data_IF_482644156900
#
_entry.id   IF_482644156900
#
_cell.length_a   1.000
_cell.length_b   1.000
_cell.length_c   1.000
_cell.angle_alpha   90.00
_cell.angle_beta   90.00
_cell.angle_gamma   90.00
#
_symmetry.space_group_name_H-M   'P 1'
#
loop_
_entity.id
_entity.type
_entity.pdbx_description
1 polymer ?
#
# COMPACT_ATOMS: atom_id res chain seq x y z
N UNK A 1 15.26 12.13 6.88
CA UNK A 1 14.92 11.49 5.24
C UNK A 1 13.27 11.99 5.77
N UNK A 2 12.07 11.88 5.44
CA UNK A 2 10.61 11.49 5.67
C UNK A 2 9.86 10.66 5.33
N UNK A 3 9.22 10.58 6.67
CA UNK A 3 7.98 9.22 5.94
C UNK A 3 6.25 9.89 6.70
N UNK A 4 5.54 9.31 5.54
CA UNK A 4 3.71 9.80 6.14
C UNK A 4 3.96 8.46 7.06
N UNK A 5 3.23 9.22 8.30
CA UNK A 5 2.48 8.21 9.28
C UNK A 5 1.29 7.85 9.18
N UNK A 6 0.86 6.94 8.47
CA UNK A 6 -0.62 6.55 8.60
C UNK A 6 -1.75 5.65 9.62
N UNK A 7 -2.68 5.88 9.75
CA UNK A 7 -3.28 4.81 10.58
C UNK A 7 -4.38 4.12 9.92
N UNK A 8 -4.11 2.53 10.52
CA UNK A 8 -4.41 0.98 9.82
C UNK A 8 -6.12 1.45 10.30
N UNK A 9 -6.74 1.81 11.35
CA UNK A 9 -7.89 1.99 11.19
C UNK A 9 -8.31 0.40 12.27
N UNK A 10 -8.73 1.08 13.26
CA UNK A 10 -8.84 -0.33 14.56
C UNK A 10 -10.19 -1.52 14.60
N UNK A 11 -11.39 -0.50 13.88
CA UNK A 11 -12.38 -0.87 13.22
C UNK A 11 -13.20 -2.32 12.67
N UNK A 12 -11.65 -2.70 11.83
CA UNK A 12 -12.10 -3.06 10.65
C UNK A 12 -10.73 -4.29 10.38
N UNK A 13 -9.64 -3.96 11.41
CA UNK A 13 -8.47 -5.22 11.05
C UNK A 13 -8.29 -5.02 12.81
N UNK A 14 -7.39 -6.15 13.33
CA UNK A 14 -6.72 -5.84 14.05
C UNK A 14 -5.00 -6.44 13.39
N UNK A 15 -3.91 -6.15 14.25
CA UNK A 15 -2.44 -6.11 13.49
C UNK A 15 -2.20 -7.17 12.83
N UNK A 16 -2.64 -8.52 12.76
CA UNK A 16 -2.43 -9.68 12.58
C UNK A 16 -2.78 -9.72 11.21
N UNK A 17 -4.09 -9.56 11.03
CA UNK A 17 -4.93 -9.95 9.73
C UNK A 17 -5.00 -8.54 9.06
N UNK A 18 -4.86 -7.09 9.08
CA UNK A 18 -3.77 -6.56 8.03
C UNK A 18 -2.73 -7.44 7.68
N UNK A 19 -1.67 -7.89 8.61
CA UNK A 19 -0.46 -7.87 8.19
C UNK A 19 -0.55 -9.18 6.71
N UNK A 20 -1.38 -9.80 7.14
CA UNK A 20 -1.93 -11.37 6.42
C UNK A 20 -2.27 -10.47 4.83
N UNK A 21 -3.45 -9.75 4.55
CA UNK A 21 -4.17 -9.15 4.08
C UNK A 21 -2.68 -8.31 3.01
N UNK A 22 -2.04 -7.51 3.47
CA UNK A 22 -0.89 -6.90 3.01
C UNK A 22 -0.15 -7.54 2.59
N UNK A 23 0.78 -8.69 3.49
CA UNK A 23 1.49 -9.45 2.62
C UNK A 23 1.07 -10.50 1.36
N UNK A 24 -0.29 -10.50 0.74
CA UNK A 24 -0.95 -11.09 -0.21
C UNK A 24 -1.60 -10.23 -1.13
N UNK A 25 -1.89 -9.08 -0.92
CA UNK A 25 -2.17 -8.15 -2.08
C UNK A 25 -1.34 -6.66 -1.95
N UNK A 26 -0.54 -6.81 -0.61
CA UNK A 26 0.09 -5.16 -0.75
C UNK A 26 -0.83 -4.42 0.15
N UNK A 27 -0.87 -3.19 0.12
CA UNK A 27 -0.99 -2.17 0.62
C UNK A 27 -1.90 -1.35 0.27
N UNK A 28 -3.05 -1.07 0.12
CA UNK A 28 -3.66 0.31 -0.66
C UNK A 28 -4.92 1.04 0.72
N UNK A 29 -4.05 2.21 1.04
CA UNK A 29 -4.75 3.27 1.72
C UNK A 29 -5.46 4.51 1.22
N UNK A 30 -6.58 4.98 1.37
CA UNK A 30 -7.32 6.06 1.04
C UNK A 30 -6.83 7.28 1.86
N UNK A 31 -5.98 8.38 1.41
CA UNK A 31 -5.61 9.29 1.91
C UNK A 31 -6.59 10.52 1.80
N UNK A 32 -5.93 11.51 2.13
CA UNK A 32 -6.70 12.94 2.29
C UNK A 32 -5.84 13.52 0.60
N UNK A 33 -6.01 14.01 -0.69
CA UNK A 33 -5.76 14.41 -1.55
C UNK A 33 -4.53 15.13 -1.21
N UNK A 34 -4.33 16.19 -0.32
CA UNK A 34 -3.07 16.71 -0.08
C UNK A 34 -2.08 16.13 0.25
N UNK A 35 -2.04 14.58 1.02
CA UNK A 35 -1.20 14.20 1.47
C UNK A 35 -0.93 13.66 0.59
N UNK A 36 -1.80 12.77 -0.22
CA UNK A 36 -1.39 11.54 -1.62
C UNK A 36 -0.79 12.06 -2.94
N UNK A 37 -0.89 13.48 -2.80
CA UNK A 37 -0.31 14.30 -4.15
C UNK A 37 1.19 14.58 -3.56
N UNK A 38 1.91 14.49 -2.04
CA UNK A 38 3.14 14.53 -2.19
C UNK A 38 3.89 13.70 -1.88
N UNK A 39 3.02 12.36 -2.44
CA UNK A 39 4.13 11.11 -2.19
C UNK A 39 4.28 10.86 -3.51
N UNK A 40 5.33 9.91 -3.94
CA UNK A 40 5.70 9.38 -4.99
C UNK A 40 6.61 8.01 -4.91
N UNK A 41 6.90 7.11 -5.97
CA UNK A 41 7.09 6.09 -5.86
C UNK A 41 8.75 5.94 -5.18
N UNK A 42 8.58 5.12 -4.11
CA UNK A 42 9.46 5.01 -3.27
C UNK A 42 9.41 5.10 -2.40
N UNK A 43 8.41 6.42 -1.92
CA UNK A 43 8.38 6.96 -0.69
C UNK A 43 7.84 5.98 0.31
N UNK A 44 8.41 6.19 2.10
CA UNK A 44 8.12 5.50 2.78
C UNK A 44 6.79 5.86 3.55
N UNK A 45 5.55 5.32 3.92
CA UNK A 45 4.66 5.54 4.98
C UNK A 45 4.45 4.20 5.82
N UNK A 46 4.92 4.73 7.03
CA UNK A 46 4.55 4.08 8.32
C UNK A 46 3.35 3.57 8.43
N UNK A 47 3.18 2.34 8.94
CA UNK A 47 1.20 1.83 9.28
C UNK A 47 1.56 1.34 10.57
N UNK A 48 0.61 2.29 11.37
CA UNK A 48 0.45 2.16 12.64
C UNK A 48 -0.69 1.80 13.42
N UNK A 49 -1.09 1.33 14.35
CA UNK A 49 -2.06 1.32 15.54
C UNK A 49 -2.30 2.63 16.23
N UNK A 50 -3.69 2.90 17.09
CA UNK A 50 -3.37 3.90 18.25
C UNK A 50 -2.91 3.21 19.14
N UNK A 51 -2.09 3.85 20.05
CA UNK A 51 -1.53 3.53 21.25
C UNK A 51 -0.88 4.05 22.19
N UNK A 52 -1.24 3.82 23.42
CA UNK A 52 -1.58 4.97 24.82
C UNK A 52 -0.09 6.37 24.54
N UNK A 53 -0.71 7.55 24.15
CA UNK A 53 0.67 8.05 24.40
C UNK A 53 1.43 8.62 22.85
N UNK A 54 0.88 7.97 21.93
CA UNK A 54 1.26 7.61 20.36
C UNK A 54 1.02 6.87 19.38
N UNK A 55 1.61 6.23 18.22
CA UNK A 55 1.37 5.80 17.05
C UNK A 55 2.26 3.96 17.56
N UNK A 56 1.69 3.37 17.67
CA UNK A 56 2.13 1.86 17.39
C UNK A 56 2.37 1.58 16.10
N UNK A 57 3.70 1.66 15.62
CA UNK A 57 3.99 1.37 14.17
C UNK A 57 4.45 -0.21 14.16
N UNK A 58 4.27 -1.07 13.26
CA UNK A 58 4.32 -2.35 13.21
C UNK A 58 4.86 -2.62 11.77
N UNK A 59 5.16 -1.96 10.88
CA UNK A 59 5.46 -2.05 9.73
C UNK A 59 5.14 -1.01 8.37
N UNK A 60 5.55 -0.87 7.55
CA UNK A 60 5.50 0.37 6.24
C UNK A 60 5.05 -0.15 5.03
N UNK A 61 4.45 0.37 4.10
CA UNK A 61 4.65 0.51 2.71
C UNK A 61 5.48 1.09 1.82
N UNK A 62 6.09 0.85 1.02
CA UNK A 62 6.82 1.60 -0.13
C UNK A 62 6.00 1.88 -0.74
N UNK A 63 5.43 3.25 -1.50
CA UNK A 63 4.70 3.46 -2.27
C UNK A 63 4.92 3.06 -3.50
N UNK A 64 3.90 2.79 -4.13
CA UNK A 64 3.96 2.14 -6.15
C UNK A 64 3.28 3.20 -6.52
N UNK A 65 2.07 3.68 -6.34
CA UNK A 65 1.03 3.92 -7.23
C UNK A 65 -0.21 4.69 -6.66
N UNK A 66 -0.88 4.49 -7.67
CA UNK A 66 -2.47 5.10 -7.19
C UNK A 66 -3.43 4.13 -7.60
N UNK A 67 -4.44 3.98 -7.02
CA UNK A 67 -5.48 3.13 -7.01
C UNK A 67 -6.72 4.57 -7.70
N UNK A 68 -7.47 4.41 -8.23
CA UNK A 68 -8.38 5.28 -8.73
C UNK A 68 -9.65 4.56 -9.16
N UNK A 69 -10.78 5.25 -9.17
CA UNK A 69 -11.97 5.13 -10.10
C UNK A 69 -11.97 4.97 -11.58
N UNK A 70 -12.48 4.08 -11.49
CA UNK A 70 -12.57 3.81 -13.53
C UNK A 70 -13.03 4.83 -13.83
N UNK A 71 -13.68 5.59 -13.85
CA UNK A 71 -14.31 6.90 -14.02
C UNK A 71 -13.67 8.21 -14.33
N UNK A 72 -12.32 8.07 -13.52
CA UNK A 72 -11.09 8.76 -14.23
C UNK A 72 -9.95 8.45 -14.95
N UNK A 73 -10.60 6.90 -15.64
CA UNK A 73 -9.50 6.68 -16.56
C UNK A 73 -9.31 7.43 -17.72
N UNK A 74 -10.73 7.94 -18.22
CA UNK A 74 -10.54 8.58 -19.80
C UNK A 74 -10.30 10.09 -19.34
N UNK A 75 -9.79 10.63 -18.03
CA UNK A 75 -9.22 12.13 -17.65
C UNK A 75 -7.93 11.61 -17.33
N UNK A 76 -7.65 10.40 -17.37
CA UNK A 76 -6.10 10.14 -17.65
C UNK A 76 -5.36 9.71 -18.83
N UNK A 77 -5.70 10.48 -19.86
CA UNK A 77 -5.60 9.91 -21.53
C UNK A 77 -4.02 10.06 -21.50
N UNK A 78 -3.55 9.49 -21.96
CA UNK A 78 -1.75 9.19 -21.96
C UNK A 78 -0.79 8.86 -21.02
N UNK A 79 -1.74 8.59 -19.39
CA UNK A 79 -1.45 7.38 -18.79
C UNK A 79 -1.33 5.79 -18.65
N UNK A 80 -0.28 5.41 -18.85
CA UNK A 80 -0.37 3.48 -18.83
C UNK A 80 -1.13 3.06 -17.59
N UNK A 81 -2.55 3.83 -17.66
CA UNK A 81 -3.45 2.32 -16.90
C UNK A 81 -3.62 1.28 -17.19
N UNK A 82 -3.28 0.23 -16.67
CA UNK A 82 -3.85 -1.17 -16.89
C UNK A 82 -4.88 -1.14 -15.64
N UNK A 83 -6.00 -1.40 -16.70
CA UNK A 83 -7.24 -1.80 -16.14
C UNK A 83 -7.86 -3.04 -15.83
N UNK A 84 -7.54 -3.65 -14.65
CA UNK A 84 -7.60 -5.08 -14.41
C UNK A 84 -8.60 -4.74 -12.87
N UNK A 85 -10.00 -5.14 -13.56
CA UNK A 85 -11.10 -5.21 -12.40
C UNK A 85 -11.25 -6.03 -11.66
N UNK A 86 -10.77 -6.17 -10.52
CA UNK A 86 -10.47 -7.40 -9.43
C UNK A 86 -11.62 -7.10 -8.44
N UNK A 87 -12.73 -7.61 -8.19
CA UNK A 87 -13.10 -7.61 -7.24
C UNK A 87 -12.51 -8.27 -6.19
N UNK A 88 -11.99 -7.90 -4.79
CA UNK A 88 -10.79 -8.54 -3.68
C UNK A 88 -11.71 -8.62 -2.19
N UNK A 89 -12.21 -9.40 -1.84
CA UNK A 89 -13.33 -9.33 -0.33
C UNK A 89 -11.53 -9.23 0.36
N UNK A 90 -11.96 -7.81 1.34
CA UNK A 90 -11.09 -7.33 2.05
C UNK A 90 -11.82 -6.82 3.44
N UNK A 91 -11.06 -6.89 4.54
CA UNK A 91 -11.96 -7.01 5.62
C UNK A 91 -12.76 -5.65 6.25
N UNK A 92 -12.00 -4.76 5.28
CA UNK A 92 -12.68 -3.05 5.29
C UNK A 92 -13.92 -3.19 4.28
N UNK A 93 -14.73 -4.52 3.81
CA UNK A 93 -15.39 -4.14 2.64
C UNK A 93 -14.57 -5.09 1.24
N UNK A 94 -15.70 -5.72 0.53
CA UNK A 94 -14.95 -6.16 -1.03
C UNK A 94 -15.02 -4.54 -1.06
N UNK A 95 -13.47 -4.94 -1.87
CA UNK A 95 -13.21 -3.89 -3.35
C UNK A 95 -13.03 -4.07 -4.02
N UNK A 96 -13.49 -3.72 -4.83
CA UNK A 96 -13.54 -3.39 -6.40
C UNK A 96 -12.68 -2.50 -7.03
N UNK A 97 -11.71 -3.30 -6.77
CA UNK A 97 -10.21 -2.48 -7.56
C UNK A 97 -10.46 -2.38 -9.09
N UNK A 98 -11.13 -1.22 -9.47
CA UNK A 98 -12.12 -0.92 -10.76
C UNK A 98 -10.74 -1.11 -12.14
N UNK A 99 -9.59 -0.44 -11.22
CA UNK A 99 -8.44 -0.06 -12.70
C UNK A 99 -7.21 0.17 -11.33
N UNK A 100 -6.13 -0.27 -11.93
CA UNK A 100 -4.76 0.09 -10.96
C UNK A 100 -3.83 0.61 -11.96
N UNK A 101 -3.44 2.46 -11.65
CA UNK A 101 -2.82 2.50 -12.47
C UNK A 101 -1.51 2.19 -12.65
N UNK A 102 -0.58 2.01 -13.26
CA UNK A 102 1.19 2.02 -12.91
C UNK A 102 1.14 3.25 -14.15
N UNK A 103 1.57 4.35 -13.00
CA UNK A 103 1.71 5.41 -13.22
C UNK A 103 3.29 6.24 -13.87
N UNK A 104 3.80 5.64 -14.89
CA UNK A 104 5.13 6.14 -15.01
C UNK A 104 5.25 7.87 -15.41
N UNK A 105 4.03 8.27 -15.44
CA UNK A 105 4.15 9.83 -15.15
C UNK A 105 3.32 10.64 -14.01
N UNK A 106 3.69 10.49 -13.19
CA UNK A 106 3.14 10.93 -11.68
C UNK A 106 2.40 12.10 -11.77
N UNK A 107 3.46 13.01 -12.56
CA UNK A 107 2.86 14.71 -12.00
C UNK A 107 1.56 14.97 -12.79
N UNK A 108 1.44 14.04 -14.04
CA UNK A 108 0.70 14.10 -14.95
C UNK A 108 -0.71 13.59 -14.56
N UNK A 109 -0.57 12.39 -13.32
CA UNK A 109 -1.77 11.88 -12.39
C UNK A 109 -2.22 12.89 -11.73
N UNK A 110 -1.04 12.99 -10.63
CA UNK A 110 -1.87 14.45 -9.60
C UNK A 110 -2.50 15.21 -10.23
N UNK A 111 -1.99 15.95 -11.35
CA UNK A 111 -2.63 17.04 -11.46
C UNK A 111 -3.97 16.55 -12.41
N UNK A 112 -4.54 15.61 -12.84
CA UNK A 112 -5.91 15.52 -13.47
C UNK A 112 -6.41 14.80 -12.41
N UNK A 113 -6.08 14.31 -10.94
CA UNK A 113 -6.52 14.25 -9.86
C UNK A 113 -6.77 15.52 -9.55
N UNK A 114 -6.13 16.75 -9.18
CA UNK A 114 -6.71 17.76 -9.15
C UNK A 114 -7.53 18.40 -9.57
N UNK A 115 -7.60 18.41 -10.96
CA UNK A 115 -8.69 18.69 -11.91
C UNK A 115 -9.95 17.87 -11.44
N UNK A 116 -10.15 16.99 -11.06
CA UNK A 116 -11.29 16.00 -11.02
C UNK A 116 -12.22 16.78 -9.44
N UNK A 117 -11.32 17.36 -8.70
CA UNK A 117 -11.53 17.74 -7.25
C UNK A 117 -11.71 16.85 -6.16
N UNK A 118 -12.14 16.56 -5.07
CA UNK A 118 -12.40 15.81 -3.94
C UNK A 118 -12.58 14.58 -4.28
N UNK A 119 -11.60 13.81 -5.04
CA UNK A 119 -12.11 12.33 -5.29
C UNK A 119 -11.42 11.79 -4.11
N UNK A 120 -11.37 10.46 -3.68
CA UNK A 120 -10.80 9.30 -2.39
C UNK A 120 -10.03 9.11 -3.16
N UNK A 121 -8.39 9.68 -3.45
CA UNK A 121 -7.31 8.91 -3.41
C UNK A 121 -6.82 7.71 -2.59
N UNK A 122 -6.65 6.55 -3.54
CA UNK A 122 -5.77 5.49 -2.78
C UNK A 122 -4.49 5.49 -3.06
N UNK A 123 -3.87 5.17 -1.99
CA UNK A 123 -2.43 5.12 -2.43
C UNK A 123 -2.13 3.77 -2.53
N UNK A 124 -1.37 2.73 -3.10
CA UNK A 124 -0.83 1.23 -2.87
C UNK A 124 0.61 1.42 -3.19
N UNK A 125 0.97 0.15 -2.45
CA UNK A 125 2.38 -0.36 -1.83
C UNK A 125 2.45 -1.70 -1.65
N UNK A 126 3.64 -1.64 -1.76
CA UNK A 126 4.56 -3.23 -1.26
C UNK A 126 4.52 -3.24 0.52
N UNK A 127 4.18 -4.19 1.27
CA UNK A 127 3.90 -4.40 2.98
C UNK A 127 5.20 -5.13 3.23
N UNK A 128 6.11 -3.70 4.05
CA UNK A 128 7.20 -4.22 4.92
C UNK A 128 7.05 -4.01 6.22
N UNK A 129 7.00 -6.01 6.88
CA UNK A 129 6.82 -5.76 8.34
C UNK A 129 8.23 -5.31 9.28
N UNK A 130 8.05 -4.91 10.57
CA UNK A 130 8.88 -4.85 11.06
C UNK A 130 8.94 -4.67 12.69
N UNK A 131 9.88 -5.25 13.70
CA UNK A 131 9.35 -5.34 14.80
C UNK A 131 8.52 -3.83 15.75
N UNK A 132 7.77 -4.46 16.51
CA UNK A 132 6.53 -2.99 17.06
C UNK A 132 7.15 -2.15 17.50
N UNK A 133 7.16 -0.23 17.41
CA UNK A 133 7.81 0.14 18.39
C UNK A 133 6.77 1.87 18.22
N UNK A 134 6.67 2.52 19.29
CA UNK A 134 6.04 4.09 19.73
C UNK A 134 6.83 5.06 19.12
N UNK A 135 6.03 5.84 18.62
CA UNK A 135 6.24 7.20 17.71
C UNK A 135 5.24 8.27 18.85
N UNK A 136 5.99 8.58 20.24
CA UNK A 136 5.07 9.26 20.47
C UNK A 136 4.44 11.18 20.21
N UNK A 137 3.81 10.87 19.61
CA UNK A 137 2.83 11.65 18.47
C UNK A 137 1.57 11.77 18.80
N UNK A 138 1.15 12.79 18.93
CA UNK A 138 -0.55 13.29 18.65
C UNK A 138 -0.58 12.48 17.28
N UNK A 139 -2.02 11.82 16.98
CA UNK A 139 -2.06 11.03 15.89
C UNK A 139 -3.62 11.67 15.48
N UNK A 140 -3.74 11.66 14.18
CA UNK A 140 -5.48 11.69 13.07
C UNK A 140 -5.16 10.69 12.14
N UNK A 141 -5.98 10.50 11.83
CA UNK A 141 -6.44 9.15 10.73
C UNK A 141 -6.47 9.72 9.22
N UNK A 142 -5.74 10.99 9.46
CA UNK A 142 -5.61 11.94 7.94
C UNK A 142 -3.85 11.16 7.38
N UNK A 143 -3.41 10.66 8.51
CA UNK A 143 -1.82 10.58 8.22
C UNK A 143 -1.08 12.01 8.73
N UNK A 144 0.08 12.05 9.01
CA UNK A 144 1.10 13.25 9.45
C UNK A 144 2.79 12.78 9.19
N UNK A 145 3.66 13.57 9.04
CA UNK A 145 4.94 14.09 8.05
C UNK A 145 5.87 13.39 9.69
N UNK A 146 6.88 12.53 9.49
CA UNK A 146 7.87 12.25 10.71
C UNK A 146 9.04 12.32 9.82
N UNK A 147 10.34 12.47 11.09
CA UNK A 147 11.58 12.41 10.50
C UNK A 147 12.14 11.09 10.82
N UNK A 148 12.61 10.11 9.71
CA UNK A 148 13.23 8.72 10.19
C UNK A 148 14.17 9.03 10.46
N UNK A 149 14.74 9.97 10.59
CA UNK A 149 16.87 9.89 11.52
C UNK A 149 16.60 9.87 12.60
N UNK A 150 15.18 11.01 13.19
CA UNK A 150 15.28 11.86 14.45
C UNK A 150 14.28 10.19 14.96
N UNK A 151 13.31 10.08 14.44
CA UNK A 151 12.20 9.13 14.89
C UNK A 151 12.04 8.14 15.27
N UNK A 152 13.29 7.50 14.32
CA UNK A 152 12.73 6.17 14.32
C UNK A 152 14.18 5.45 15.11
N UNK A 153 13.94 4.05 15.57
CA UNK A 153 14.62 3.41 16.20
C UNK A 153 15.98 2.74 15.07
N UNK A 154 17.15 2.90 15.34
CA UNK A 154 18.26 2.93 14.22
C UNK A 154 18.21 1.73 13.32
N UNK A 155 17.70 0.25 14.32
CA UNK A 155 17.63 -1.08 13.72
C UNK A 155 16.13 -0.75 12.92
N UNK A 156 15.67 -0.19 12.82
CA UNK A 156 14.57 0.17 11.69
C UNK A 156 14.96 1.04 10.73
N UNK A 157 15.81 2.33 11.03
CA UNK A 157 16.19 3.39 9.73
C UNK A 157 16.84 2.40 9.38
N UNK A 158 17.69 1.32 9.59
CA UNK A 158 18.83 0.79 8.77
C UNK A 158 18.03 -0.39 7.47
N UNK A 159 16.85 -0.82 8.27
CA UNK A 159 16.03 -1.47 7.75
C UNK A 159 15.47 -0.55 6.62
N UNK A 160 14.57 0.67 6.68
CA UNK A 160 13.94 1.40 6.04
C UNK A 160 15.34 1.77 4.77
N UNK A 161 16.42 2.20 5.15
CA UNK A 161 17.47 3.01 4.54
C UNK A 161 18.00 1.66 3.81
N UNK A 162 18.39 0.54 3.72
CA UNK A 162 18.63 -0.89 2.59
C UNK A 162 16.96 -1.05 1.95
N UNK A 163 16.31 -1.52 2.48
CA UNK A 163 14.58 -1.33 1.14
C UNK A 163 14.68 -0.06 0.27
N UNK A 164 15.53 1.37 0.70
CA UNK A 164 15.42 2.31 -0.16
C UNK A 164 15.98 2.54 -1.53
N UNK A 165 17.79 1.87 -0.81
CA UNK A 165 18.57 2.49 -1.40
C UNK A 165 18.43 0.61 -2.91
N UNK A 166 18.49 -0.51 -2.51
CA UNK A 166 18.12 -1.54 -2.89
C UNK A 166 17.46 -1.57 -4.47
N UNK A 167 16.48 -0.99 -4.13
CA UNK A 167 15.32 -0.87 -5.51
C UNK A 167 14.71 -2.61 -5.45
N UNK A 168 15.04 -3.08 -4.57
CA UNK A 168 15.15 -5.00 -4.97
C UNK A 168 13.94 -5.50 -4.06
N UNK A 169 13.44 -6.52 -4.38
CA UNK A 169 12.25 -7.73 -3.87
C UNK A 169 12.79 -8.30 -3.35
N UNK A 170 12.57 -9.11 -2.34
CA UNK A 170 13.17 -10.64 -1.54
C UNK A 170 11.76 -11.07 -0.51
N UNK A 171 11.15 -11.78 -1.42
CA UNK A 171 9.97 -12.75 -0.78
C UNK A 171 10.63 -13.24 0.45
N UNK A 172 9.25 -13.51 1.49
CA UNK A 172 9.92 -14.42 2.53
C UNK A 172 8.62 -14.84 3.62
N UNK A 173 8.61 -16.43 3.97
CA UNK A 173 7.57 -17.00 4.54
C UNK A 173 7.48 -17.08 5.86
N UNK A 174 6.60 -17.96 6.50
CA UNK A 174 5.16 -18.27 6.44
C UNK A 174 4.64 -18.29 8.17
N UNK A 175 3.36 -18.85 7.94
CA UNK A 175 3.03 -18.43 9.09
C UNK A 175 2.31 -19.95 9.93
N UNK A 176 1.25 -20.33 11.00
CA UNK A 176 1.64 -20.83 11.80
C UNK A 176 0.54 -22.64 11.62
N UNK A 177 0.76 -23.52 11.49
CA UNK A 177 -0.47 -24.67 10.81
C UNK A 177 -1.70 -24.92 10.86
N UNK A 178 -2.56 -24.53 12.47
CA UNK A 178 -3.64 -24.69 11.92
C UNK A 178 -5.00 -23.88 11.66
N UNK A 179 -4.61 -22.62 11.97
CA UNK A 179 -5.28 -21.66 11.96
C UNK A 179 -4.93 -20.94 10.14
N UNK A 180 -3.59 -21.26 9.70
CA UNK A 180 -3.10 -21.76 8.24
C UNK A 180 -3.88 -22.25 7.39
N UNK A 181 -4.34 -23.74 7.95
CA UNK A 181 -4.70 -24.29 7.57
C UNK A 181 -6.49 -24.04 6.71
N UNK A 182 -7.21 -23.36 7.48
CA UNK A 182 -8.37 -22.95 7.02
C UNK A 182 -8.31 -21.69 6.06
N UNK A 183 -7.26 -20.89 6.38
CA UNK A 183 -7.31 -19.20 5.93
C UNK A 183 -6.63 -19.96 4.25
N UNK A 184 -5.57 -20.62 4.63
CA UNK A 184 -4.80 -21.24 3.31
C UNK A 184 -6.00 -21.81 2.42
N UNK A 185 -7.06 -22.98 2.94
CA UNK A 185 -7.66 -23.02 2.10
C UNK A 185 -8.76 -22.23 0.92
N UNK A 186 -8.63 -20.88 1.71
CA UNK A 186 -9.31 -19.83 0.85
C UNK A 186 -8.52 -19.25 0.38
N UNK A 187 -7.04 -19.19 0.54
CA UNK A 187 -6.07 -18.82 -0.12
C UNK A 187 -5.33 -19.00 -0.73
N UNK A 188 -5.36 -20.74 -1.34
CA UNK A 188 -4.71 -21.65 -1.25
C UNK A 188 -5.27 -22.76 -2.62
N UNK A 189 -6.28 -22.63 -3.26
CA UNK A 189 -6.71 -22.90 -4.58
C UNK A 189 -6.33 -21.37 -5.67
N UNK A 190 -6.00 -22.25 -6.26
CA UNK A 190 -4.69 -20.84 -7.17
C UNK A 190 -4.27 -19.70 -6.82
N UNK A 191 -3.57 -19.60 -6.49
CA UNK A 191 -2.56 -18.13 -6.78
C UNK A 191 -2.60 -17.93 -8.38
N UNK A 192 -3.01 -16.32 -8.40
CA UNK A 192 -3.03 -15.89 -10.13
C UNK A 192 -1.37 -15.40 -10.84
N UNK A 193 -1.22 -16.97 -10.87
CA UNK A 193 0.31 -16.84 -11.39
C UNK A 193 -0.68 -16.99 -13.03
N UNK A 194 -0.82 -16.17 -13.40
CA UNK A 194 -0.88 -15.95 -14.59
C UNK A 194 -1.11 -14.20 -15.08
N UNK A 195 -0.78 -13.55 -16.20
CA UNK A 195 -0.79 -11.92 -16.65
C UNK A 195 0.62 -11.41 -15.49
N UNK A 196 1.33 -12.05 -15.51
CA UNK A 196 2.88 -11.22 -15.86
C UNK A 196 3.38 -11.34 -17.22
N UNK A 197 3.02 -12.20 -17.99
CA UNK A 197 3.22 -12.49 -19.77
C UNK A 197 1.80 -12.57 -20.67
N UNK A 198 1.00 -12.30 -20.60
CA UNK A 198 -0.41 -12.37 -20.61
C UNK A 198 0.00 -11.45 -22.37
N UNK A 199 0.76 -10.39 -22.12
CA UNK A 199 0.55 -9.45 -22.77
C UNK A 199 1.24 -9.43 -24.24
N UNK A 200 2.22 -10.98 -24.04
CA UNK A 200 3.54 -11.21 -25.58
C UNK A 200 2.51 -12.14 -26.07
N UNK A 201 1.47 -12.88 -26.24
CA UNK A 201 0.75 -14.24 -26.64
C UNK A 201 0.19 -13.60 -27.76
N UNK A 202 0.01 -12.52 -28.09
CA UNK A 202 -1.38 -12.24 -28.92
C UNK A 202 -0.75 -11.52 -30.09
N UNK A 203 0.61 -11.54 -30.20
CA UNK A 203 1.35 -11.34 -31.82
C UNK A 203 1.74 -12.27 -32.53
N UNK A 204 1.08 -13.12 -32.75
CA UNK A 204 1.68 -14.74 -33.66
C UNK A 204 0.42 -15.44 -34.27
N UNK A 205 -0.49 -14.94 -34.69
CA UNK A 205 -1.10 -15.83 -35.64
C UNK A 205 -2.30 -14.91 -36.82
#
# INVERSE_FOLDING_TARGET
MKALLHFVGHATYDERLFKLEAKRFGVNRALPPGLAYKLRPGDIVLLAFKYRGGARVFGYMVVRGYTVPASLLGKLSGVACSSTSIVEPRACGTITIVATCRVDDWDRVVEALRRTGKVKVFVYGDFYEVEPFVIPRRFTMSGTWVDIDRELPAQVREVILRAYDSGTYAKRPYTSKKLRRKLLQYYSTEPLVRWANAGEASKGS
#
